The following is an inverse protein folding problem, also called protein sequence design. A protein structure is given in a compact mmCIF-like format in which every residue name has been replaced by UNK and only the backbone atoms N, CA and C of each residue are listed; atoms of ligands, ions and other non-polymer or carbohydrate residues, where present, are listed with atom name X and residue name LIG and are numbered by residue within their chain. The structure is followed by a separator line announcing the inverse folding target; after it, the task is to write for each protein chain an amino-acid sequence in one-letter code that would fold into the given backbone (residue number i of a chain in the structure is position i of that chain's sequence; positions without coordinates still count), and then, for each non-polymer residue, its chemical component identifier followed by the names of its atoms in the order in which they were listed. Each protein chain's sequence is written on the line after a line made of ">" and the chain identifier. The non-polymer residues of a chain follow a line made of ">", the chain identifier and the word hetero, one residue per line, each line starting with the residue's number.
data_IF_529326892929
#
_entry.id   IF_529326892929
#
_cell.length_a   1.000
_cell.length_b   1.000
_cell.length_c   1.000
_cell.angle_alpha   90.00
_cell.angle_beta   90.00
_cell.angle_gamma   90.00
#
_symmetry.space_group_name_H-M   'P 1'
#
loop_
_entity.id
_entity.type
_entity.pdbx_description
1 polymer ?
#
# COMPACT_ATOMS: atom_id res chain seq x y z
N UNK A 1 -10.17 -1.68 -3.16
CA UNK A 1 -11.25 -0.94 -2.46
C UNK A 1 -12.28 -0.51 -3.18
N UNK A 2 -13.21 -0.67 -3.54
CA UNK A 2 -14.74 -0.61 -3.74
C UNK A 2 -15.09 0.98 -3.64
N UNK A 3 -15.79 1.46 -5.52
CA UNK A 3 -15.76 3.19 -5.25
C UNK A 3 -17.13 3.47 -4.23
N UNK A 4 -17.06 2.69 -3.37
CA UNK A 4 -18.11 3.05 -2.16
C UNK A 4 -17.36 3.20 -0.76
N UNK A 5 -15.73 3.40 -1.21
CA UNK A 5 -14.77 3.50 0.06
C UNK A 5 -14.51 1.71 0.80
N UNK A 6 -15.73 0.78 0.82
CA UNK A 6 -15.32 -0.27 1.38
C UNK A 6 -14.46 -0.96 0.63
N UNK A 7 -13.25 -1.29 1.85
CA UNK A 7 -12.19 -2.61 1.77
C UNK A 7 -12.84 -3.62 1.94
N UNK A 8 -11.92 -4.73 1.05
CA UNK A 8 -11.86 -5.68 1.11
C UNK A 8 -10.57 -6.91 1.40
N UNK A 9 -10.28 -7.25 2.03
CA UNK A 9 -8.68 -7.84 2.39
C UNK A 9 -8.88 -9.06 1.21
N UNK A 10 -8.41 -9.16 -0.02
CA UNK A 10 -7.66 -10.27 -1.06
C UNK A 10 -6.70 -10.94 -0.79
N UNK A 11 -5.42 -10.51 -0.65
CA UNK A 11 -4.53 -11.23 0.27
C UNK A 11 -3.55 -10.74 1.04
N UNK A 12 -2.54 -11.48 1.91
CA UNK A 12 -2.13 -11.28 2.58
C UNK A 12 -0.84 -12.23 2.82
N UNK A 13 0.60 -11.23 3.00
CA UNK A 13 1.80 -11.86 2.95
C UNK A 13 2.67 -11.67 4.16
N UNK A 14 3.73 -12.01 4.59
CA UNK A 14 4.63 -11.88 5.77
C UNK A 14 6.12 -11.47 4.89
N UNK A 15 6.87 -10.76 5.11
CA UNK A 15 8.17 -10.78 4.52
C UNK A 15 8.52 -9.92 5.54
N UNK A 16 10.38 -10.76 5.39
CA UNK A 16 10.73 -10.52 6.68
C UNK A 16 12.35 -9.66 5.65
N UNK A 17 12.49 -8.34 5.87
CA UNK A 17 13.77 -7.73 4.65
C UNK A 17 15.44 -8.24 5.56
N UNK A 18 16.26 -8.94 4.89
CA UNK A 18 17.48 -9.22 5.22
C UNK A 18 18.47 -8.23 5.27
N UNK A 19 18.43 -7.39 4.50
CA UNK A 19 19.20 -6.24 4.13
C UNK A 19 18.70 -4.89 3.23
N UNK A 20 19.38 -4.06 3.28
CA UNK A 20 18.86 -2.78 2.62
C UNK A 20 18.93 -3.52 0.85
N UNK A 21 17.78 -2.52 0.17
CA UNK A 21 18.29 -2.97 -1.05
C UNK A 21 16.93 -3.31 -2.18
N UNK A 22 17.30 -3.80 -3.14
CA UNK A 22 15.77 -4.42 -4.19
C UNK A 22 15.89 -5.52 -3.28
N UNK A 23 14.45 -5.82 -3.14
CA UNK A 23 13.16 -6.60 -2.12
C UNK A 23 11.98 -6.83 -3.08
N UNK A 24 12.45 -8.55 -3.28
CA UNK A 24 11.16 -8.76 -4.55
C UNK A 24 10.73 -10.16 -3.26
N UNK A 25 9.51 -10.11 -3.42
CA UNK A 25 8.57 -11.42 -2.72
C UNK A 25 6.90 -11.52 -3.25
N UNK A 26 6.22 -12.48 -2.64
CA UNK A 26 5.26 -12.65 -3.34
C UNK A 26 4.27 -12.50 -1.65
N UNK A 27 3.16 -12.28 -2.85
CA UNK A 27 1.83 -12.63 -2.04
C UNK A 27 1.41 -13.66 -2.07
N UNK A 28 0.61 -14.15 -0.67
CA UNK A 28 -0.40 -15.42 -0.88
C UNK A 28 -1.33 -15.38 -2.19
N UNK A 29 -1.59 -16.20 -3.07
CA UNK A 29 -1.77 -16.60 -4.05
C UNK A 29 -3.54 -17.05 -4.05
N UNK A 30 -4.51 -15.63 -4.27
CA UNK A 30 -5.94 -15.47 -4.00
C UNK A 30 -6.15 -15.39 -5.61
N UNK A 31 -7.72 -16.11 -5.83
CA UNK A 31 -8.04 -15.73 -7.14
C UNK A 31 -9.34 -14.45 -6.38
N UNK A 32 -9.18 -13.34 -7.53
CA UNK A 32 -10.00 -12.30 -7.20
C UNK A 32 -10.67 -11.96 -8.20
N UNK A 33 -12.09 -11.43 -8.49
CA UNK A 33 -12.44 -10.80 -9.43
C UNK A 33 -12.72 -8.92 -9.35
N UNK A 34 -11.22 -8.33 -9.88
CA UNK A 34 -11.84 -6.95 -9.52
C UNK A 34 -12.93 -6.29 -10.40
N UNK A 35 -14.17 -6.06 -10.03
CA UNK A 35 -15.16 -5.18 -10.71
C UNK A 35 -14.86 -3.75 -11.25
N UNK A 36 -15.66 -3.06 -12.25
CA UNK A 36 -15.52 -2.03 -12.79
C UNK A 36 -15.28 -1.24 -11.36
N UNK A 37 -14.47 0.19 -11.63
CA UNK A 37 -14.26 0.90 -10.55
C UNK A 37 -13.54 0.48 -9.04
N UNK A 38 -13.55 -0.87 -9.03
CA UNK A 38 -12.42 -0.92 -7.80
C UNK A 38 -10.99 -1.04 -8.22
N UNK A 39 -10.06 -0.19 -7.30
CA UNK A 39 -8.97 -0.04 -6.75
C UNK A 39 -8.21 -1.02 -5.95
N UNK A 40 -6.91 -1.85 -6.42
CA UNK A 40 -6.30 -2.50 -5.56
C UNK A 40 -5.35 -1.52 -5.39
N UNK A 41 -5.35 -1.88 -3.15
CA UNK A 41 -4.31 -1.14 -2.65
C UNK A 41 -3.62 -2.09 -1.83
N UNK A 42 -2.45 -1.74 -1.90
CA UNK A 42 -1.45 -2.33 -0.74
C UNK A 42 -0.70 -1.78 0.04
N UNK A 43 -1.20 -2.23 1.15
CA UNK A 43 -0.88 -1.77 2.37
C UNK A 43 0.54 -2.55 3.25
N UNK A 44 1.48 -1.52 3.65
CA UNK A 44 2.67 -2.21 4.16
C UNK A 44 2.70 -1.99 5.78
N UNK A 45 2.86 -3.23 6.03
CA UNK A 45 2.03 -2.80 7.80
C UNK A 45 3.73 -3.57 8.73
N UNK A 46 3.88 -2.41 9.60
CA UNK A 46 4.92 -2.87 10.42
C UNK A 46 4.36 -4.00 11.66
N UNK A 47 3.02 -4.01 11.86
CA UNK A 47 3.16 -4.63 12.63
C UNK A 47 1.37 -5.26 12.11
N UNK A 48 0.83 -6.60 11.93
CA UNK A 48 -0.72 -6.81 11.27
C UNK A 48 -0.72 -8.40 12.54
N UNK A 49 -1.34 -7.74 13.59
CA UNK A 49 -1.99 -8.61 14.68
C UNK A 49 -3.00 -9.43 14.29
N UNK A 50 -3.43 -10.68 14.45
CA UNK A 50 -2.76 -11.79 15.16
C UNK A 50 -1.66 -12.42 14.31
N UNK A 51 -1.53 -11.84 12.82
CA UNK A 51 -0.66 -12.59 11.41
C UNK A 51 0.95 -12.63 11.75
N UNK A 52 1.02 -11.19 12.20
CA UNK A 52 2.71 -11.23 12.72
C UNK A 52 2.73 -10.21 13.94
N UNK A 53 4.15 -11.39 14.30
CA UNK A 53 4.40 -10.66 15.38
C UNK A 53 5.53 -9.12 15.38
N UNK A 54 5.08 -8.40 16.46
CA UNK A 54 5.86 -6.96 16.68
C UNK A 54 7.13 -7.62 16.82
N UNK A 55 7.66 -6.34 15.97
CA UNK A 55 9.27 -6.22 16.55
C UNK A 55 9.59 -6.17 17.81
N UNK A 56 10.19 -6.57 18.30
CA UNK A 56 10.76 -6.22 20.09
C UNK A 56 11.43 -4.90 20.01
N UNK A 57 11.78 -4.36 18.85
CA UNK A 57 12.76 -3.05 18.73
C UNK A 57 11.85 -2.10 17.51
N UNK A 58 11.97 -0.73 18.38
CA UNK A 58 11.46 0.26 17.08
C UNK A 58 12.51 0.23 15.95
N UNK A 59 11.57 0.10 14.78
CA UNK A 59 12.51 0.49 13.43
C UNK A 59 12.06 1.25 12.55
N UNK A 60 12.45 1.50 11.40
CA UNK A 60 12.07 2.20 10.50
C UNK A 60 12.14 1.64 9.12
N UNK A 61 11.34 1.75 8.28
CA UNK A 61 11.73 1.05 6.93
C UNK A 61 10.77 2.40 6.12
N UNK A 62 11.91 2.55 5.36
CA UNK A 62 11.91 3.20 4.03
C UNK A 62 11.76 2.60 2.95
N UNK A 63 10.41 2.71 1.96
CA UNK A 63 10.17 1.93 0.88
C UNK A 63 10.05 3.00 -0.51
N UNK A 64 11.32 2.82 -1.08
CA UNK A 64 10.94 3.87 -2.52
C UNK A 64 10.66 2.79 -4.03
N UNK A 65 10.36 3.55 -4.93
CA UNK A 65 10.12 2.38 -6.07
C UNK A 65 9.28 0.95 -5.57
N UNK A 66 8.05 1.33 -5.53
CA UNK A 66 7.39 0.34 -4.90
C UNK A 66 6.50 -0.26 -6.40
N UNK A 67 7.14 -1.92 -6.80
CA UNK A 67 6.25 -2.26 -8.07
C UNK A 67 5.31 -3.06 -7.52
N UNK A 68 3.57 -3.69 -8.11
CA UNK A 68 3.39 -4.17 -7.54
C UNK A 68 2.61 -4.95 -9.03
N UNK A 69 2.96 -6.45 -8.88
CA UNK A 69 2.63 -7.02 -10.45
C UNK A 69 1.71 -7.94 -9.85
N UNK A 70 0.46 -8.19 -10.86
CA UNK A 70 -0.61 -9.00 -10.74
C UNK A 70 -0.49 -9.67 -11.98
N UNK A 71 -0.62 -10.77 -11.65
CA UNK A 71 -1.04 -11.74 -12.54
C UNK A 71 -2.49 -11.80 -13.07
N UNK A 72 -2.72 -11.50 -14.59
CA UNK A 72 -4.19 -11.56 -14.68
C UNK A 72 -4.40 -12.61 -15.52
N UNK A 73 -5.52 -13.15 -15.50
CA UNK A 73 -6.48 -13.88 -16.83
C UNK A 73 -7.14 -13.46 -17.97
N UNK A 74 -7.52 -12.20 -17.67
CA UNK A 74 -7.65 -11.32 -18.93
C UNK A 74 -6.07 -10.70 -19.58
N UNK A 75 -6.09 -10.32 -20.89
CA UNK A 75 -5.35 -8.94 -21.43
C UNK A 75 -5.34 -8.29 -20.64
N UNK A 76 -4.01 -8.01 -20.21
CA UNK A 76 -4.08 -5.95 -19.38
C UNK A 76 -4.51 -5.20 -20.37
N UNK A 77 -5.40 -4.43 -19.65
CA UNK A 77 -5.66 -3.17 -20.59
C UNK A 77 -4.64 -2.63 -20.60
N UNK A 78 -4.64 -1.40 -21.31
CA UNK A 78 -3.73 -0.52 -21.53
C UNK A 78 -3.84 0.61 -20.71
N UNK A 79 -4.32 0.47 -19.73
CA UNK A 79 -4.50 1.48 -18.72
C UNK A 79 -3.57 1.64 -17.78
N UNK A 80 -2.46 2.58 -17.86
CA UNK A 80 -1.42 3.34 -16.94
C UNK A 80 -2.04 3.84 -15.89
N UNK A 81 -2.33 3.22 -14.75
CA UNK A 81 -2.79 3.40 -13.70
C UNK A 81 -1.47 4.05 -13.07
N UNK A 82 -1.89 5.38 -12.93
CA UNK A 82 -1.14 6.66 -11.95
C UNK A 82 -1.08 5.80 -10.13
N UNK A 83 -0.53 5.29 -9.65
CA UNK A 83 -0.06 5.48 -8.59
C UNK A 83 0.17 6.17 -7.60
N UNK A 84 -1.02 6.85 -7.09
CA UNK A 84 -1.09 8.48 -6.25
C UNK A 84 -0.56 8.00 -5.00
N UNK A 85 0.57 8.01 -4.36
CA UNK A 85 0.56 7.61 -3.20
C UNK A 85 0.02 8.18 -1.90
N UNK A 86 -1.05 7.11 -1.34
CA UNK A 86 -1.17 7.42 0.18
C UNK A 86 -0.50 8.03 0.67
N UNK A 87 -1.60 9.19 1.34
CA UNK A 87 -0.99 9.79 2.63
C UNK A 87 -0.58 8.81 3.69
N UNK A 88 0.81 8.84 4.65
CA UNK A 88 1.46 8.61 5.11
C UNK A 88 0.10 8.07 6.64
N UNK A 89 0.15 6.68 6.69
CA UNK A 89 -0.78 6.43 8.13
C UNK A 89 0.17 6.85 9.06
N UNK A 90 -0.90 7.72 10.20
CA UNK A 90 -0.39 8.22 11.47
C UNK A 90 -1.03 7.56 11.91
N UNK A 91 -0.89 7.11 13.41
CA UNK A 91 -1.56 6.52 14.41
C UNK A 91 -2.51 7.86 15.28
N UNK A 92 -3.19 7.11 15.41
CA UNK A 92 -4.23 8.19 16.22
C UNK A 92 -3.02 9.12 17.85
N UNK A 93 -3.27 10.40 17.46
CA UNK A 93 -2.42 10.99 18.48
C UNK A 93 -0.84 11.64 18.02
N UNK A 94 -0.01 10.84 17.36
CA UNK A 94 1.13 10.80 16.46
C UNK A 94 1.03 12.31 15.84
N UNK A 95 2.20 13.24 16.17
CA UNK A 95 2.60 14.11 15.52
C UNK A 95 3.49 14.05 14.46
N UNK A 96 2.51 14.36 13.14
CA UNK A 96 3.80 14.45 12.00
C UNK A 96 4.99 14.57 11.97
N UNK A 97 6.07 14.24 11.57
CA UNK A 97 7.21 15.11 11.64
C UNK A 97 7.18 16.28 10.20
N UNK A 98 7.99 16.51 9.92
CA UNK A 98 7.99 17.83 9.19
C UNK A 98 7.91 16.87 7.47
N UNK A 99 8.74 15.97 7.38
CA UNK A 99 8.52 15.45 5.69
C UNK A 99 7.14 15.02 5.78
N UNK A 100 6.13 14.24 6.73
CA UNK A 100 5.37 13.57 6.70
C UNK A 100 4.29 14.69 6.39
N UNK A 101 3.92 15.72 7.34
CA UNK A 101 3.61 16.71 6.87
C UNK A 101 3.27 17.24 5.52
N UNK A 102 4.64 17.42 4.54
CA UNK A 102 4.87 17.72 3.70
C UNK A 102 4.25 16.95 2.48
N UNK A 103 4.01 15.89 2.72
CA UNK A 103 4.02 14.59 1.77
C UNK A 103 2.13 14.82 2.47
N UNK A 104 1.58 14.55 3.49
CA UNK A 104 -0.01 15.19 3.19
C UNK A 104 -0.56 16.13 2.82
N UNK A 105 0.37 17.01 2.90
CA UNK A 105 -0.44 18.33 2.26
C UNK A 105 -0.19 18.24 0.49
N UNK A 106 1.13 17.42 0.25
CA UNK A 106 1.10 17.15 -1.77
C UNK A 106 0.10 16.45 -1.76
N UNK A 107 0.00 15.32 -1.38
CA UNK A 107 -1.75 14.58 -1.46
C UNK A 107 -2.64 15.07 -1.90
N UNK A 108 -3.36 16.18 -0.46
CA UNK A 108 -4.26 16.61 -0.41
C UNK A 108 -4.35 17.57 -1.79
N UNK A 109 -3.10 18.28 -1.96
CA UNK A 109 -3.37 19.16 -3.24
C UNK A 109 -3.61 18.63 -4.34
N UNK A 110 -2.95 17.01 -4.49
CA UNK A 110 -2.85 16.51 -6.08
C UNK A 110 -4.56 15.71 -6.43
N UNK A 111 -5.37 15.31 -5.11
CA UNK A 111 -6.59 14.93 -4.54
C UNK A 111 -7.92 16.38 -5.68
N UNK A 112 -7.31 17.41 -4.77
CA UNK A 112 -8.10 18.55 -5.39
C UNK A 112 -7.99 19.04 -6.87
N UNK A 113 -6.51 18.24 -7.07
CA UNK A 113 -6.89 18.79 -9.33
C UNK A 113 -7.21 17.79 -9.73
N UNK A 114 -7.78 16.57 -9.22
CA UNK A 114 -8.39 15.18 -10.15
C UNK A 114 -9.79 15.39 -10.29
N UNK A 115 -10.24 16.46 -9.34
CA UNK A 115 -11.46 17.25 -9.32
C UNK A 115 -12.08 18.19 -10.02
#
# INVERSE_FOLDING_TARGET
>A
MAPDGNQTLVARGLFRPTGDGRQVFQLHPNGWHFAGGHVPKLELLGNDAPYGRMSNFPFRTTVSNLDVRLPTHDKPGATKQVVTPAAPFLPKGATPTAEAAKAIKAAEKAKKRSR
#
